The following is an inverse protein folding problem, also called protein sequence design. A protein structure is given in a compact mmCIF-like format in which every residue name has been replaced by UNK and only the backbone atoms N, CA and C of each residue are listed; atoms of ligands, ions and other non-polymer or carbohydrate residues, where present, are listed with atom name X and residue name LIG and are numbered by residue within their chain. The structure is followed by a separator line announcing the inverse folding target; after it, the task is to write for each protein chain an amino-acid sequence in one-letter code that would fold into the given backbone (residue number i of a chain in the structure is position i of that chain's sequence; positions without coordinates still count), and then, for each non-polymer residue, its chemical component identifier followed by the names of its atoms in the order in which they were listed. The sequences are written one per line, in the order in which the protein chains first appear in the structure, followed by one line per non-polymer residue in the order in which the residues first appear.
data_IF_301581168921
#
_entry.id   IF_301581168921
#
_cell.length_a   1.000
_cell.length_b   1.000
_cell.length_c   1.000
_cell.angle_alpha   90.00
_cell.angle_beta   90.00
_cell.angle_gamma   90.00
#
_symmetry.space_group_name_H-M   'P 1'
#
loop_
_entity.id
_entity.type
_entity.pdbx_description
1 polymer ?
#
# COMPACT_ATOMS: atom_id res chain seq x y z
N UNK A 1 8.72 -25.96 -5.10
CA UNK A 1 9.77 -24.85 -4.96
C UNK A 1 9.33 -23.49 -5.75
N UNK A 2 8.71 -22.87 -4.99
CA UNK A 2 7.88 -21.55 -5.64
C UNK A 2 9.10 -21.07 -6.26
N UNK A 3 8.90 -19.86 -7.59
CA UNK A 3 9.20 -18.90 -7.97
C UNK A 3 8.86 -17.78 -8.29
N UNK A 4 9.03 -16.46 -6.87
CA UNK A 4 8.63 -15.10 -7.43
C UNK A 4 9.20 -14.77 -7.89
N UNK A 5 8.88 -13.74 -9.35
CA UNK A 5 9.57 -13.00 -10.02
C UNK A 5 9.48 -11.53 -9.38
N UNK A 6 10.88 -10.78 -8.68
CA UNK A 6 10.39 -9.52 -8.25
C UNK A 6 11.01 -8.51 -9.42
N UNK A 7 10.34 -7.43 -9.66
CA UNK A 7 11.06 -6.71 -11.10
C UNK A 7 11.75 -5.52 -10.17
N UNK A 8 12.93 -5.61 -10.77
CA UNK A 8 14.00 -4.57 -11.36
C UNK A 8 14.88 -5.12 -12.17
N UNK A 9 15.86 -4.18 -12.88
CA UNK A 9 16.21 -4.51 -14.09
C UNK A 9 17.27 -5.77 -14.56
N UNK A 10 17.22 -6.50 -13.89
CA UNK A 10 17.33 -8.03 -13.91
C UNK A 10 16.83 -8.63 -12.96
N UNK A 11 15.65 -9.65 -13.85
CA UNK A 11 14.28 -10.33 -12.30
C UNK A 11 15.31 -11.30 -11.85
N UNK A 12 15.63 -11.10 -10.30
CA UNK A 12 15.71 -11.98 -9.37
C UNK A 12 14.65 -13.27 -8.70
N UNK A 13 15.22 -14.13 -9.37
CA UNK A 13 14.29 -15.82 -9.19
C UNK A 13 14.35 -15.96 -7.43
N UNK A 14 13.79 -15.75 -6.48
CA UNK A 14 13.75 -16.16 -5.54
C UNK A 14 12.30 -17.54 -4.96
N UNK A 15 13.32 -18.44 -4.21
CA UNK A 15 12.89 -19.84 -3.75
C UNK A 15 12.34 -19.07 -2.32
N UNK A 16 11.09 -19.78 -1.83
CA UNK A 16 10.63 -19.45 -0.70
C UNK A 16 9.58 -20.59 -0.14
N UNK A 17 10.08 -21.04 1.48
CA UNK A 17 8.78 -21.97 2.09
C UNK A 17 7.73 -21.14 2.87
N UNK A 18 6.78 -21.71 2.33
CA UNK A 18 5.57 -20.85 2.87
C UNK A 18 5.05 -21.70 3.93
N UNK A 19 4.61 -21.21 4.97
CA UNK A 19 3.69 -22.30 6.23
C UNK A 19 2.39 -23.20 5.07
N UNK A 20 1.43 -24.30 6.07
CA UNK A 20 0.36 -24.61 5.50
C UNK A 20 -0.64 -23.67 5.29
N UNK A 21 -1.33 -22.88 6.01
CA UNK A 21 -1.90 -22.05 6.04
C UNK A 21 -2.19 -20.89 5.11
N UNK A 22 -1.09 -20.73 4.60
CA UNK A 22 -0.95 -19.88 2.62
C UNK A 22 -1.11 -20.48 2.22
N UNK A 23 -0.72 -21.83 2.28
CA UNK A 23 -0.73 -22.89 0.77
C UNK A 23 -2.01 -23.24 0.86
N UNK A 24 -2.85 -23.81 1.69
CA UNK A 24 -4.04 -23.77 1.86
C UNK A 24 -5.61 -22.56 1.16
N UNK A 25 -4.58 -21.50 1.56
CA UNK A 25 -4.84 -20.28 0.74
C UNK A 25 -4.66 -19.94 -0.77
N UNK A 26 -3.50 -20.49 -1.01
CA UNK A 26 -2.47 -20.16 -2.28
C UNK A 26 -3.92 -21.08 -3.81
N UNK A 27 -3.53 -22.13 -2.86
CA UNK A 27 -4.53 -23.36 -3.76
C UNK A 27 -6.11 -22.96 -3.68
N UNK A 28 -6.66 -22.35 -2.68
CA UNK A 28 -8.27 -22.11 -2.70
C UNK A 28 -8.23 -21.18 -3.73
N UNK A 29 -7.44 -19.88 -4.21
CA UNK A 29 -7.30 -18.64 -4.88
C UNK A 29 -6.71 -19.65 -6.80
N UNK A 30 -6.33 -20.04 -6.57
CA UNK A 30 -5.59 -21.19 -7.83
C UNK A 30 -7.12 -22.11 -8.47
N UNK A 31 -7.88 -22.96 -7.19
CA UNK A 31 -8.98 -23.54 -7.55
C UNK A 31 -10.26 -22.85 -8.31
N UNK A 32 -10.23 -21.71 -7.61
CA UNK A 32 -11.45 -20.80 -7.82
C UNK A 32 -11.45 -20.06 -9.32
N UNK A 33 -10.00 -20.07 -10.07
CA UNK A 33 -9.46 -19.64 -11.23
C UNK A 33 -9.81 -18.06 -11.12
N UNK A 34 -9.06 -17.50 -9.59
CA UNK A 34 -9.08 -15.95 -9.37
C UNK A 34 -7.00 -15.72 -9.91
N UNK A 35 -6.82 -16.73 -10.07
CA UNK A 35 -5.45 -16.19 -10.35
C UNK A 35 -4.58 -17.75 -10.83
N UNK A 36 -3.21 -17.77 -12.10
CA UNK A 36 -3.60 -18.85 -13.02
C UNK A 36 -2.34 -20.07 -12.28
N UNK A 37 -1.76 -19.36 -10.89
CA UNK A 37 -0.18 -20.19 -10.47
C UNK A 37 -0.14 -19.51 -8.99
N UNK A 38 0.51 -20.25 -8.33
CA UNK A 38 1.40 -19.43 -7.45
C UNK A 38 2.24 -18.36 -6.71
N UNK A 39 2.59 -18.33 -8.11
CA UNK A 39 4.01 -16.91 -8.86
C UNK A 39 3.21 -15.85 -8.88
N UNK A 40 1.68 -16.08 -9.64
CA UNK A 40 0.69 -14.96 -9.73
C UNK A 40 0.51 -14.74 -8.14
N UNK A 41 -0.05 -15.22 -7.53
CA UNK A 41 -0.87 -15.15 -6.49
C UNK A 41 0.53 -13.96 -5.45
N UNK A 42 1.36 -14.97 -5.61
CA UNK A 42 2.70 -14.14 -4.54
C UNK A 42 2.55 -12.69 -4.91
N UNK A 43 2.58 -12.52 -6.18
CA UNK A 43 3.08 -11.17 -6.77
C UNK A 43 2.09 -10.01 -6.48
N UNK A 44 0.86 -10.66 -6.80
CA UNK A 44 -0.25 -9.77 -6.11
C UNK A 44 -0.56 -9.70 -4.69
N UNK A 45 0.60 -10.56 -4.08
CA UNK A 45 -0.02 -10.33 -2.54
C UNK A 45 1.36 -9.34 -2.45
N UNK A 46 2.35 -9.29 -2.91
CA UNK A 46 3.15 -8.45 -2.42
C UNK A 46 2.53 -7.00 -2.70
N UNK A 47 2.35 -6.92 -4.29
CA UNK A 47 1.63 -5.40 -4.48
C UNK A 47 1.39 -4.53 -3.83
N UNK A 48 0.00 -5.63 -3.20
CA UNK A 48 -0.70 -5.20 -2.27
C UNK A 48 -0.15 -4.31 -0.95
N UNK A 49 0.69 -5.49 -0.45
CA UNK A 49 1.39 -5.13 0.83
C UNK A 49 2.15 -3.45 0.44
N UNK A 50 3.19 -3.83 -0.73
CA UNK A 50 3.66 -2.55 -1.06
C UNK A 50 2.93 -1.27 -0.95
N UNK A 51 1.55 -1.42 -1.43
CA UNK A 51 0.53 -0.33 -1.13
C UNK A 51 0.12 0.64 -0.04
N UNK A 52 -0.21 -0.72 0.97
CA UNK A 52 -0.35 -0.62 2.00
C UNK A 52 0.80 0.24 3.12
N UNK A 53 2.06 -0.29 2.54
CA UNK A 53 2.86 0.35 3.41
C UNK A 53 3.62 1.50 2.92
N UNK A 54 3.09 1.81 1.83
CA UNK A 54 3.86 3.10 1.08
C UNK A 54 2.30 4.44 1.76
N UNK A 55 0.83 3.78 1.71
CA UNK A 55 0.40 4.46 2.04
C UNK A 55 -0.01 4.91 3.52
N UNK A 56 0.47 3.82 4.55
CA UNK A 56 1.15 4.31 5.66
C UNK A 56 1.78 4.98 6.16
N UNK A 57 3.08 5.02 5.37
CA UNK A 57 4.19 6.12 5.49
C UNK A 57 3.40 7.77 4.58
N UNK A 58 3.18 7.72 4.03
CA UNK A 58 2.25 8.70 3.49
C UNK A 58 1.41 8.91 4.69
N UNK A 59 1.24 8.63 5.46
CA UNK A 59 -0.10 9.01 6.40
C UNK A 59 0.83 9.37 7.57
N UNK A 60 1.49 8.44 8.36
CA UNK A 60 2.60 9.06 9.10
C UNK A 60 3.32 10.01 8.79
N UNK A 61 3.67 10.56 7.40
CA UNK A 61 4.78 11.70 6.65
C UNK A 61 3.76 13.01 7.24
N UNK A 62 2.66 12.95 6.53
CA UNK A 62 1.62 13.70 7.13
C UNK A 62 1.31 13.99 8.47
N UNK A 63 0.92 13.15 9.62
CA UNK A 63 0.55 13.73 10.65
C UNK A 63 1.90 14.46 11.13
N UNK A 64 3.11 13.45 11.02
CA UNK A 64 4.53 14.36 11.77
C UNK A 64 4.23 15.64 11.24
N UNK A 65 4.49 16.29 9.52
CA UNK A 65 4.18 17.69 9.50
C UNK A 65 3.19 18.72 10.38
N UNK A 66 1.89 17.94 10.76
CA UNK A 66 0.79 18.10 11.14
C UNK A 66 1.26 18.70 12.36
N UNK A 67 2.05 17.80 13.35
CA UNK A 67 2.40 17.73 14.82
C UNK A 67 3.69 19.16 14.75
N UNK A 68 4.57 19.18 13.72
CA UNK A 68 5.34 19.51 13.53
C UNK A 68 5.19 21.27 13.08
N UNK A 69 3.77 21.71 12.38
CA UNK A 69 3.32 22.80 12.05
C UNK A 69 2.75 23.50 13.47
N UNK A 70 2.31 23.10 14.60
CA UNK A 70 2.20 23.38 15.62
C UNK A 70 0.15 23.92 15.82
N UNK A 71 0.07 24.64 16.74
CA UNK A 71 -1.27 24.91 17.09
C UNK A 71 -1.82 25.82 15.92
N UNK A 72 -3.00 25.67 15.32
CA UNK A 72 -3.64 26.95 14.52
C UNK A 72 -4.23 27.29 15.08
N UNK A 73 -3.76 29.09 15.22
CA UNK A 73 -5.09 30.49 15.92
C UNK A 73 -6.25 30.57 15.50
N UNK A 74 -6.16 30.00 13.95
CA UNK A 74 -7.48 30.45 13.33
C UNK A 74 -8.65 29.61 13.56
N UNK A 75 -9.97 30.18 13.93
CA UNK A 75 -11.22 29.40 14.25
C UNK A 75 -11.60 28.42 12.68
N UNK A 76 -12.65 27.62 12.54
CA UNK A 76 -12.52 26.90 11.39
C UNK A 76 -13.55 27.97 10.39
N UNK A 77 -14.30 28.92 10.65
CA UNK A 77 -14.46 30.25 9.77
C UNK A 77 -14.05 31.09 9.01
N UNK A 78 -12.89 31.15 9.78
CA UNK A 78 -11.46 32.27 9.68
C UNK A 78 -10.96 31.47 8.47
N UNK A 79 -10.83 30.13 8.31
CA UNK A 79 -10.15 28.86 7.85
C UNK A 79 -10.68 28.83 6.55
N UNK A 80 -12.39 28.62 6.85
CA UNK A 80 -13.00 28.85 5.49
C UNK A 80 -13.04 30.18 4.09
N UNK A 81 -12.68 31.25 5.39
CA UNK A 81 -13.05 32.63 4.76
C UNK A 81 -12.17 32.88 4.05
N UNK A 82 -10.53 32.52 4.61
CA UNK A 82 -9.54 32.68 4.15
C UNK A 82 -9.08 31.82 2.93
N UNK A 83 -10.08 30.61 2.80
CA UNK A 83 -9.61 29.96 1.89
C UNK A 83 -10.65 30.12 0.53
N UNK A 84 -11.89 30.97 0.63
CA UNK A 84 -12.73 31.56 -0.33
C UNK A 84 -11.97 32.69 -1.04
N UNK A 85 -11.70 33.36 -0.33
CA UNK A 85 -10.91 34.92 -0.58
C UNK A 85 -9.66 34.58 -1.66
N UNK A 86 -8.83 33.73 -0.96
CA UNK A 86 -7.71 32.63 -1.80
C UNK A 86 -8.26 32.04 -3.17
N UNK A 87 -9.47 31.24 -3.84
CA UNK A 87 -10.40 30.82 -4.67
C UNK A 87 -10.90 32.08 -5.53
N UNK A 88 -10.93 33.43 -5.07
CA UNK A 88 -11.77 34.39 -6.09
C UNK A 88 -12.83 33.94 -6.39
N UNK A 89 -13.54 32.95 -5.38
CA UNK A 89 -15.25 32.84 -5.89
C UNK A 89 -16.17 33.67 -5.07
#
# INVERSE_FOLDING_TARGET
MLIIHTGGFMGRTTSVTIGESLDGFIEKMIATGRYGSTSEVMRSALRLLEQQENQQDLLRKALDEGEVSGECSLSLKEVAERRKARLHV
#
